data_IF_125874735080
#
_entry.id   IF_125874735080
#
_cell.length_a   1.000
_cell.length_b   1.000
_cell.length_c   1.000
_cell.angle_alpha   90.00
_cell.angle_beta   90.00
_cell.angle_gamma   90.00
#
_symmetry.space_group_name_H-M   'P 1'
#
loop_
_entity.id
_entity.type
_entity.pdbx_description
1 polymer ?
#
# COMPACT_ATOMS: atom_id res chain seq x y z
N UNK A 1 35.17 60.11 27.63
CA UNK A 1 34.41 59.49 26.66
C UNK A 1 35.37 59.36 25.17
N UNK A 2 36.26 58.14 24.50
CA UNK A 2 36.64 57.77 23.25
C UNK A 2 35.61 57.24 22.04
N UNK A 3 35.40 58.01 21.64
CA UNK A 3 34.88 57.70 20.30
C UNK A 3 35.54 56.83 19.27
N UNK A 4 35.46 55.39 19.19
CA UNK A 4 35.95 54.42 18.12
C UNK A 4 35.53 54.30 16.86
N UNK A 5 36.35 55.29 16.06
CA UNK A 5 35.58 54.37 14.53
C UNK A 5 35.91 53.25 14.53
N UNK A 6 35.10 52.07 13.34
CA UNK A 6 35.82 51.45 12.55
C UNK A 6 35.30 51.74 11.18
N UNK A 7 36.41 51.95 10.64
CA UNK A 7 36.84 52.22 8.96
C UNK A 7 36.58 50.28 8.87
N UNK A 8 35.57 50.42 8.16
CA UNK A 8 35.22 48.90 7.12
C UNK A 8 35.87 49.59 5.66
N UNK A 9 36.86 48.19 5.27
CA UNK A 9 37.98 48.49 3.87
C UNK A 9 37.11 47.52 3.04
N UNK A 10 36.43 48.13 2.01
CA UNK A 10 35.66 47.23 0.81
C UNK A 10 36.88 47.11 0.07
N UNK A 11 37.48 45.19 0.08
CA UNK A 11 38.21 44.86 -1.15
C UNK A 11 37.59 43.90 -2.03
N UNK A 12 37.47 44.87 -3.24
CA UNK A 12 37.27 44.14 -4.44
C UNK A 12 38.36 43.32 -4.95
N UNK A 13 37.76 41.74 -4.43
CA UNK A 13 38.51 41.33 -5.52
C UNK A 13 38.34 40.78 -6.92
N UNK A 14 38.16 40.32 -8.02
CA UNK A 14 38.34 40.36 -8.90
C UNK A 14 39.28 38.75 -9.28
N UNK A 15 38.88 37.78 -9.33
CA UNK A 15 39.49 36.31 -9.35
C UNK A 15 38.48 35.62 -9.99
N UNK A 16 38.99 35.02 -11.15
CA UNK A 16 38.72 34.34 -12.27
C UNK A 16 37.74 32.89 -11.17
N UNK A 17 37.12 31.92 -12.38
CA UNK A 17 36.30 31.21 -12.49
C UNK A 17 37.13 29.84 -12.05
N UNK A 18 36.74 28.97 -11.03
CA UNK A 18 36.48 27.33 -11.14
C UNK A 18 35.46 26.61 -11.01
N UNK A 19 35.19 25.89 -12.06
CA UNK A 19 34.32 24.86 -12.19
C UNK A 19 34.98 23.86 -11.51
N UNK A 20 33.49 23.79 -10.37
CA UNK A 20 33.77 22.33 -8.95
C UNK A 20 32.30 22.18 -8.75
N UNK A 21 31.46 22.23 -9.75
CA UNK A 21 30.27 22.14 -9.48
C UNK A 21 29.30 20.97 -10.15
N UNK A 22 30.07 20.02 -10.71
CA UNK A 22 29.84 18.43 -11.21
C UNK A 22 30.69 17.69 -10.28
N UNK A 23 30.54 17.29 -8.86
CA UNK A 23 30.73 16.16 -8.26
C UNK A 23 30.37 15.61 -7.00
N UNK A 24 28.87 16.60 -6.83
CA UNK A 24 28.44 16.02 -5.71
C UNK A 24 26.57 15.17 -6.59
N UNK A 25 26.27 15.62 -7.46
CA UNK A 25 25.11 14.71 -8.56
C UNK A 25 25.64 13.09 -8.22
N UNK A 26 26.92 12.80 -9.14
CA UNK A 26 27.18 12.03 -9.69
C UNK A 26 27.54 10.55 -8.24
N UNK A 27 27.95 11.39 -7.16
CA UNK A 27 28.14 10.56 -5.95
C UNK A 27 27.05 10.10 -5.00
N UNK A 28 25.73 10.94 -4.92
CA UNK A 28 24.90 10.53 -4.71
C UNK A 28 23.93 9.36 -5.63
N UNK A 29 23.92 9.90 -6.91
CA UNK A 29 23.17 8.58 -8.10
C UNK A 29 24.00 7.70 -7.70
N UNK A 30 25.06 7.32 -7.55
CA UNK A 30 25.64 6.27 -7.75
C UNK A 30 25.93 5.27 -6.28
N UNK A 31 25.79 5.80 -5.32
CA UNK A 31 25.44 5.33 -3.97
C UNK A 31 23.96 4.86 -3.61
N UNK A 32 22.74 5.32 -4.04
CA UNK A 32 21.77 4.84 -4.16
C UNK A 32 21.66 3.92 -4.96
N UNK A 33 22.22 3.99 -6.56
CA UNK A 33 22.06 2.79 -7.46
C UNK A 33 22.91 2.05 -6.64
N UNK A 34 23.85 1.84 -6.12
CA UNK A 34 24.33 0.75 -5.53
C UNK A 34 23.89 0.35 -4.35
N UNK A 35 23.06 0.96 -3.65
CA UNK A 35 21.94 0.20 -2.10
C UNK A 35 20.72 -0.12 -2.78
N UNK A 36 20.82 0.41 -3.94
CA UNK A 36 19.20 -0.24 -4.72
C UNK A 36 19.91 -1.85 -5.66
N UNK A 37 20.95 -1.96 -5.86
CA UNK A 37 21.33 -3.23 -6.52
C UNK A 37 22.02 -4.24 -5.75
N UNK A 38 22.29 -3.89 -3.88
CA UNK A 38 22.65 -4.53 -2.95
C UNK A 38 21.26 -5.37 -2.80
N UNK A 39 19.99 -4.10 -2.11
CA UNK A 39 18.89 -4.90 -1.70
C UNK A 39 18.13 -5.74 -2.52
N UNK A 40 18.46 -5.25 -4.00
CA UNK A 40 17.87 -6.37 -4.84
C UNK A 40 18.38 -7.99 -4.98
N UNK A 41 19.24 -8.14 -4.80
CA UNK A 41 20.65 -9.22 -4.84
C UNK A 41 20.08 -10.03 -3.19
N UNK A 42 20.06 -9.01 -2.30
CA UNK A 42 19.38 -9.95 -1.10
C UNK A 42 17.92 -10.01 -1.33
N UNK A 43 16.91 -9.49 -1.94
CA UNK A 43 15.93 -9.82 -2.54
C UNK A 43 15.75 -11.26 -2.46
N UNK A 44 15.93 -11.30 -3.74
CA UNK A 44 16.80 -12.74 -4.49
C UNK A 44 17.30 -14.18 -3.36
N UNK A 45 18.37 -13.63 -2.85
CA UNK A 45 18.86 -14.46 -2.05
C UNK A 45 17.93 -15.09 -1.00
N UNK A 46 17.08 -14.29 -0.26
CA UNK A 46 16.19 -14.35 0.62
C UNK A 46 14.96 -15.55 -0.15
N UNK A 47 14.42 -14.59 -1.23
CA UNK A 47 13.27 -15.59 -1.66
C UNK A 47 13.65 -17.31 -2.29
N UNK A 48 15.15 -17.11 -2.34
CA UNK A 48 15.93 -18.53 -3.02
C UNK A 48 15.81 -19.33 -2.18
N UNK A 49 16.12 -18.95 -0.86
CA UNK A 49 16.12 -19.78 0.98
C UNK A 49 14.61 -20.19 0.79
N UNK A 50 13.74 -19.37 0.71
CA UNK A 50 12.26 -19.69 1.36
C UNK A 50 11.57 -21.01 0.65
N UNK A 51 10.76 -21.64 1.18
CA UNK A 51 10.25 -22.68 0.56
C UNK A 51 8.88 -22.24 0.00
N UNK A 52 8.00 -22.94 -0.70
CA UNK A 52 7.03 -23.01 -1.53
C UNK A 52 6.05 -22.58 -0.78
N UNK A 53 5.60 -23.17 0.44
CA UNK A 53 5.26 -22.47 1.54
C UNK A 53 4.82 -21.29 2.31
N UNK A 54 6.29 -21.14 2.13
CA UNK A 54 6.90 -19.67 3.67
C UNK A 54 6.51 -18.34 1.90
N UNK A 55 6.70 -19.00 0.83
CA UNK A 55 6.54 -17.84 -0.16
C UNK A 55 4.70 -17.38 -0.54
N UNK A 56 4.25 -18.08 -0.49
CA UNK A 56 3.08 -18.83 -0.53
C UNK A 56 2.28 -17.52 0.58
N UNK A 57 2.94 -18.13 1.89
CA UNK A 57 2.60 -17.05 3.27
C UNK A 57 2.55 -15.87 3.02
N UNK A 58 3.84 -15.65 2.76
CA UNK A 58 4.09 -14.01 2.17
C UNK A 58 2.86 -13.40 1.18
N UNK A 59 2.07 -13.62 0.45
CA UNK A 59 1.00 -13.32 -0.01
C UNK A 59 -0.18 -12.98 0.48
N UNK A 60 -0.14 -13.29 1.72
CA UNK A 60 -1.18 -12.90 2.59
C UNK A 60 -1.16 -11.75 3.47
N UNK A 61 -2.45 -10.90 3.73
CA UNK A 61 -2.37 -10.11 5.30
C UNK A 61 -3.77 -10.16 5.54
N UNK A 62 -3.70 -10.69 6.89
CA UNK A 62 -4.92 -10.92 7.11
C UNK A 62 -5.10 -10.37 8.72
N UNK A 63 -6.53 -10.20 9.36
CA UNK A 63 -7.46 -10.06 10.76
C UNK A 63 -6.28 -10.72 11.59
N UNK A 64 -5.94 -10.25 12.92
CA UNK A 64 -5.13 -11.44 13.86
C UNK A 64 -6.85 -11.92 14.45
N UNK A 65 -7.58 -11.71 14.08
CA UNK A 65 -9.01 -13.07 14.53
C UNK A 65 -9.14 -13.69 13.40
N UNK A 66 -8.08 -13.77 12.45
CA UNK A 66 -8.33 -15.37 11.91
C UNK A 66 -7.17 -16.88 12.33
N UNK A 67 -6.61 -16.23 13.52
CA UNK A 67 -5.88 -16.97 14.76
C UNK A 67 -6.49 -17.22 15.61
N UNK A 68 -7.26 -16.64 16.45
CA UNK A 68 -8.29 -16.32 17.49
C UNK A 68 -9.94 -16.71 17.04
N UNK A 69 -10.21 -17.73 17.95
CA UNK A 69 -11.36 -18.34 17.86
C UNK A 69 -12.17 -18.03 19.10
N UNK A 70 -11.98 -17.01 19.85
CA UNK A 70 -12.99 -16.65 20.60
C UNK A 70 -14.07 -15.38 20.52
N UNK A 71 -14.41 -15.08 18.67
CA UNK A 71 -15.26 -14.22 18.30
C UNK A 71 -14.94 -12.95 18.40
N UNK A 72 -14.06 -12.28 19.49
CA UNK A 72 -13.87 -11.16 20.29
C UNK A 72 -12.72 -10.01 19.35
N UNK A 73 -12.63 -8.90 19.55
CA UNK A 73 -11.40 -8.40 19.24
C UNK A 73 -10.21 -8.48 19.53
N UNK A 74 -9.39 -8.73 18.92
CA UNK A 74 -7.65 -9.44 19.51
C UNK A 74 -7.29 -7.66 20.13
N UNK A 75 -6.85 -7.51 20.90
CA UNK A 75 -6.13 -6.54 21.49
C UNK A 75 -5.07 -6.86 22.59
N UNK A 76 -4.78 -7.78 22.49
CA UNK A 76 -3.30 -8.57 23.48
C UNK A 76 -3.22 -9.76 22.06
N UNK A 77 -1.50 -9.72 22.28
CA UNK A 77 -1.65 -11.16 22.01
C UNK A 77 -1.44 -12.18 22.49
N UNK A 78 -1.47 -13.45 22.04
CA UNK A 78 -1.87 -14.49 22.74
C UNK A 78 -1.13 -15.70 21.48
N UNK A 79 -0.62 -16.74 22.52
CA UNK A 79 0.40 -18.15 21.31
C UNK A 79 -0.20 -18.53 20.36
N UNK A 80 -2.27 -18.25 20.63
CA UNK A 80 -2.48 -19.17 18.68
C UNK A 80 -2.40 -17.95 18.11
N UNK A 81 -2.07 -16.54 18.28
CA UNK A 81 -1.90 -15.82 17.14
C UNK A 81 -0.61 -15.89 16.57
N UNK A 82 0.51 -16.18 17.57
CA UNK A 82 1.61 -16.55 17.48
C UNK A 82 1.58 -17.84 16.31
N UNK A 83 1.63 -18.72 16.87
CA UNK A 83 1.39 -19.96 16.09
C UNK A 83 0.48 -20.04 14.75
N UNK A 84 -0.29 -19.20 14.97
CA UNK A 84 -1.38 -19.38 13.23
C UNK A 84 -0.10 -18.49 12.54
N UNK A 85 -0.13 -17.25 12.85
CA UNK A 85 1.03 -16.57 11.82
C UNK A 85 2.61 -17.80 11.19
N UNK A 86 2.68 -18.23 12.14
CA UNK A 86 4.16 -19.34 11.82
C UNK A 86 3.61 -20.23 10.89
N UNK A 87 2.18 -20.90 11.29
CA UNK A 87 1.69 -21.90 10.53
C UNK A 87 2.11 -21.38 9.20
N UNK A 88 0.58 -20.30 9.04
CA UNK A 88 0.84 -19.96 7.35
C UNK A 88 2.11 -19.15 7.00
N UNK A 89 2.86 -18.58 7.64
CA UNK A 89 4.01 -17.81 7.43
C UNK A 89 3.46 -16.22 6.28
N UNK A 90 2.49 -15.68 7.66
CA UNK A 90 1.39 -14.76 6.92
C UNK A 90 2.68 -13.32 6.31
N UNK A 91 2.52 -12.86 5.57
CA UNK A 91 3.19 -11.84 4.78
C UNK A 91 2.73 -10.70 5.90
N UNK A 92 1.51 -10.30 6.14
CA UNK A 92 1.15 -9.41 7.11
C UNK A 92 -0.06 -9.67 7.89
N UNK A 93 -0.39 -8.43 8.87
CA UNK A 93 -1.60 -8.29 9.80
C UNK A 93 -1.86 -6.64 9.74
N UNK A 94 -3.39 -6.89 9.26
CA UNK A 94 -4.61 -5.72 9.45
C UNK A 94 -4.85 -5.12 10.24
N UNK A 95 -4.72 -3.97 11.61
CA UNK A 95 -5.43 -4.25 12.45
C UNK A 95 -6.52 -2.75 12.28
N UNK A 96 -8.17 -3.10 12.78
CA UNK A 96 -8.95 -1.59 12.78
C UNK A 96 -8.74 -1.28 14.12
N UNK A 97 -10.07 -0.47 14.14
CA UNK A 97 -10.39 0.27 15.47
C UNK A 97 -10.67 -0.26 16.58
N UNK A 98 -11.03 -1.94 16.18
CA UNK A 98 -11.39 -2.47 17.45
C UNK A 98 -10.21 -3.27 18.04
N UNK A 99 -9.16 -3.44 17.36
CA UNK A 99 -7.96 -3.83 18.11
C UNK A 99 -7.26 -3.02 18.40
N UNK A 100 -7.44 -1.20 17.99
CA UNK A 100 -6.77 -0.29 18.71
C UNK A 100 -7.36 0.34 19.79
N UNK A 101 -6.76 0.45 21.09
CA UNK A 101 -7.38 1.37 21.20
C UNK A 101 -6.70 2.31 22.92
N UNK A 102 -5.66 2.29 22.85
CA UNK A 102 -4.59 3.04 23.47
C UNK A 102 -3.19 2.99 22.63
N UNK A 103 -1.88 4.24 23.15
CA UNK A 103 -1.16 3.95 22.35
C UNK A 103 -0.23 2.54 22.72
N UNK A 104 0.50 2.41 24.26
CA UNK A 104 0.70 1.35 24.50
C UNK A 104 0.32 0.16 24.84
N UNK A 105 -1.02 -0.17 24.70
CA UNK A 105 -1.31 -1.64 24.07
C UNK A 105 -1.24 -1.67 22.87
N UNK A 106 -1.32 -0.83 21.41
CA UNK A 106 -1.26 -0.79 20.38
C UNK A 106 0.26 -1.31 19.91
N UNK A 107 1.02 -0.82 20.93
CA UNK A 107 2.84 -0.57 20.74
C UNK A 107 2.63 -2.28 21.27
N UNK A 108 2.39 -2.38 22.36
CA UNK A 108 2.61 -3.78 22.26
C UNK A 108 1.83 -5.03 21.62
N UNK A 109 0.94 -4.71 21.42
CA UNK A 109 0.78 -6.15 20.51
C UNK A 109 1.34 -6.13 19.48
N UNK A 110 1.75 -4.63 18.63
CA UNK A 110 2.80 -4.95 17.31
C UNK A 110 3.77 -5.57 17.62
N UNK A 111 4.14 -5.05 18.66
CA UNK A 111 6.07 -5.75 19.06
C UNK A 111 5.76 -7.10 19.52
N UNK A 112 4.97 -7.45 20.09
CA UNK A 112 4.70 -8.48 20.37
C UNK A 112 4.25 -9.99 19.21
N UNK A 113 3.36 -9.31 18.27
CA UNK A 113 3.45 -9.84 16.75
C UNK A 113 4.46 -10.02 16.11
N UNK A 114 5.56 -8.85 15.84
CA UNK A 114 6.66 -8.90 15.27
C UNK A 114 7.77 -10.04 15.73
N UNK A 115 7.48 -10.16 17.32
CA UNK A 115 8.95 -11.24 18.24
C UNK A 115 8.46 -11.89 18.10
N UNK A 116 7.93 -12.81 17.35
CA UNK A 116 7.36 -13.85 17.62
C UNK A 116 7.51 -14.47 16.08
N UNK A 117 8.14 -14.33 14.86
CA UNK A 117 8.44 -14.44 13.75
C UNK A 117 9.49 -14.89 13.12
N UNK A 118 9.69 -15.60 12.38
CA UNK A 118 10.52 -16.08 11.74
C UNK A 118 10.78 -15.15 10.52
N UNK A 119 9.70 -14.58 9.86
CA UNK A 119 9.89 -13.58 8.91
C UNK A 119 9.21 -12.26 9.54
N UNK A 120 9.97 -11.01 9.49
CA UNK A 120 9.18 -9.41 9.95
C UNK A 120 7.51 -9.40 8.79
N UNK A 121 6.98 -9.11 9.42
CA UNK A 121 5.37 -8.44 8.65
C UNK A 121 5.24 -6.85 8.51
N UNK A 122 4.25 -7.05 7.37
CA UNK A 122 3.90 -5.64 7.17
C UNK A 122 2.77 -5.94 8.63
N UNK A 123 2.37 -4.32 9.19
CA UNK A 123 1.50 -4.31 10.00
C UNK A 123 0.73 -3.10 9.01
N UNK A 124 -0.14 -3.32 8.66
CA UNK A 124 -1.24 -2.36 8.31
C UNK A 124 -2.36 -1.70 9.23
N UNK A 125 -2.69 -0.69 8.57
CA UNK A 125 -4.14 -0.17 8.95
C UNK A 125 -4.59 0.52 7.63
N UNK A 126 -5.67 1.10 7.90
CA UNK A 126 -6.42 2.49 7.03
C UNK A 126 -6.47 3.37 7.62
N UNK A 127 -5.60 4.01 7.40
CA UNK A 127 -5.42 5.55 8.10
C UNK A 127 -5.41 7.02 6.84
N UNK A 128 -6.83 7.22 6.11
CA UNK A 128 -6.54 8.31 5.51
C UNK A 128 -6.91 9.25 5.22
N UNK A 129 -7.23 9.44 7.02
CA UNK A 129 -7.65 11.01 7.47
C UNK A 129 -9.22 11.05 7.35
N UNK A 130 -9.99 11.99 7.73
CA UNK A 130 -11.35 12.37 7.67
C UNK A 130 -12.45 10.99 8.40
N UNK A 131 -13.17 10.50 7.37
CA UNK A 131 -13.77 9.83 7.95
C UNK A 131 -13.27 8.09 8.37
N UNK A 132 -12.50 7.80 7.18
CA UNK A 132 -11.20 6.62 7.56
C UNK A 132 -10.06 6.76 7.80
N UNK A 133 -10.01 6.63 9.15
CA UNK A 133 -9.00 6.87 10.14
C UNK A 133 -8.93 6.37 11.21
N UNK A 134 -8.56 5.22 11.73
CA UNK A 134 -8.87 3.96 12.89
C UNK A 134 -7.94 4.69 13.97
N UNK A 135 -6.84 5.44 13.60
CA UNK A 135 -5.95 6.40 14.93
C UNK A 135 -6.59 7.41 14.66
N UNK A 136 -6.73 8.03 14.08
CA UNK A 136 -6.88 9.98 14.42
C UNK A 136 -8.34 9.87 14.57
N UNK A 137 -9.26 8.80 14.50
CA UNK A 137 -11.03 9.23 15.43
C UNK A 137 -10.60 8.82 16.59
N UNK A 138 -9.62 8.14 16.88
CA UNK A 138 -9.75 7.37 18.64
C UNK A 138 -9.09 8.78 19.42
N UNK A 139 -9.61 9.45 20.05
CA UNK A 139 -9.64 9.98 20.73
C UNK A 139 -8.31 10.00 22.25
N UNK A 140 -8.15 8.37 22.26
CA UNK A 140 -7.05 8.07 23.28
C UNK A 140 -6.01 7.63 22.52
N UNK A 141 -6.08 7.50 21.39
CA UNK A 141 -4.51 7.82 20.82
C UNK A 141 -3.76 9.37 20.98
N UNK A 142 -4.51 10.19 20.70
CA UNK A 142 -3.81 11.48 21.13
C UNK A 142 -2.93 12.15 19.92
N UNK A 143 -3.35 11.88 18.63
CA UNK A 143 -2.42 12.17 17.42
C UNK A 143 -3.26 13.53 17.29
N UNK A 144 -2.91 13.91 16.13
CA UNK A 144 -3.99 14.99 15.48
C UNK A 144 -4.84 14.49 14.31
N UNK A 145 -5.99 14.92 14.57
CA UNK A 145 -7.35 14.73 13.58
C UNK A 145 -6.14 15.13 12.37
N UNK A 146 -6.85 14.47 11.25
CA UNK A 146 -6.75 14.97 9.83
C UNK A 146 -8.36 15.33 8.94
N UNK A 147 -7.89 15.94 8.45
CA UNK A 147 -8.99 16.50 8.01
C UNK A 147 -9.54 16.12 6.35
N UNK A 148 -10.98 15.46 6.25
CA UNK A 148 -10.96 14.91 4.80
C UNK A 148 -10.58 15.28 3.41
N UNK A 149 -9.61 14.46 2.75
CA UNK A 149 -8.90 14.15 1.80
C UNK A 149 -9.61 15.48 0.61
N UNK A 150 -11.35 15.52 0.72
CA UNK A 150 -11.94 16.33 -0.47
C UNK A 150 -11.91 17.96 0.01
N UNK A 151 -10.90 18.30 1.51
CA UNK A 151 -10.73 19.57 1.59
C UNK A 151 -9.23 20.13 1.35
N UNK A 152 -8.26 19.30 1.63
CA UNK A 152 -6.52 19.52 0.90
C UNK A 152 -6.65 19.87 -0.90
N UNK A 153 -6.06 20.91 -0.53
CA UNK A 153 -6.17 21.58 -2.35
C UNK A 153 -4.64 21.64 -2.24
N UNK A 154 -4.03 21.81 -1.11
CA UNK A 154 -2.00 22.72 -1.42
C UNK A 154 -1.64 21.56 -1.54
N UNK A 155 -0.53 21.23 -2.15
CA UNK A 155 0.21 20.24 -2.45
C UNK A 155 1.03 20.12 -0.86
N UNK A 156 1.71 21.31 -0.26
CA UNK A 156 2.85 20.97 0.87
C UNK A 156 1.62 20.59 1.93
N UNK A 157 0.66 20.93 1.87
CA UNK A 157 -0.31 20.22 3.50
C UNK A 157 -0.48 19.09 2.64
N UNK A 158 -0.83 18.26 1.01
CA UNK A 158 -0.78 16.96 1.13
C UNK A 158 0.83 16.29 2.00
N UNK A 159 1.61 16.90 1.35
CA UNK A 159 2.96 16.52 2.33
C UNK A 159 2.77 16.59 2.98
N UNK A 160 2.80 17.33 4.01
CA UNK A 160 2.39 17.82 5.63
C UNK A 160 1.70 16.60 6.22
N UNK A 161 0.64 16.24 5.77
CA UNK A 161 -0.55 15.02 6.14
C UNK A 161 -0.43 13.48 5.95
N UNK A 162 0.83 13.33 5.05
CA UNK A 162 1.64 12.47 4.93
C UNK A 162 2.72 11.84 5.76
N UNK A 163 3.61 13.26 6.20
CA UNK A 163 4.59 13.07 7.33
C UNK A 163 4.10 12.86 8.66
N UNK A 164 2.53 13.55 9.36
CA UNK A 164 1.94 13.30 10.13
C UNK A 164 1.51 12.19 10.03
N UNK A 165 0.53 11.58 9.49
CA UNK A 165 0.58 10.36 9.54
C UNK A 165 1.38 9.29 9.39
N UNK A 166 2.84 9.34 9.05
CA UNK A 166 3.29 8.60 9.38
C UNK A 166 4.22 8.75 9.76
N UNK A 167 4.30 9.49 10.72
CA UNK A 167 5.39 9.76 11.79
C UNK A 167 4.05 8.65 13.43
N UNK A 168 2.99 9.06 13.50
CA UNK A 168 2.10 8.59 14.35
C UNK A 168 2.03 7.26 13.82
N UNK A 169 2.28 6.35 12.90
CA UNK A 169 1.72 5.16 12.42
C UNK A 169 3.40 4.70 12.62
N UNK A 170 4.57 4.78 12.41
CA UNK A 170 5.72 4.38 12.82
C UNK A 170 5.74 4.59 14.03
N UNK A 171 5.52 5.60 14.88
CA UNK A 171 5.63 5.13 16.09
C UNK A 171 5.36 4.27 16.99
N UNK A 172 3.86 3.86 16.55
CA UNK A 172 3.09 2.81 16.96
C UNK A 172 3.59 1.38 16.36
N UNK A 173 4.42 1.01 15.33
CA UNK A 173 5.05 0.50 15.57
C UNK A 173 4.31 -0.26 13.77
N UNK A 174 3.18 0.58 13.03
CA UNK A 174 2.56 0.37 12.16
C UNK A 174 4.07 0.44 10.77
N UNK A 175 4.05 -0.08 9.51
CA UNK A 175 4.63 -0.23 8.40
C UNK A 175 3.78 -0.15 7.24
N UNK A 176 2.81 -0.12 6.87
CA UNK A 176 2.02 0.10 5.86
C UNK A 176 0.42 0.77 6.36
N UNK A 177 0.26 1.61 5.30
CA UNK A 177 -0.96 2.65 5.41
C UNK A 177 -2.27 2.15 4.52
N UNK A 178 -2.96 1.83 4.14
CA UNK A 178 -3.87 1.75 2.89
C UNK A 178 -4.23 2.69 2.57
N UNK A 179 -3.61 3.98 2.65
CA UNK A 179 -4.47 5.09 1.84
C UNK A 179 -2.51 5.76 0.71
N UNK A 180 -3.24 6.80 0.38
CA UNK A 180 -4.35 7.68 -0.13
C UNK A 180 -5.13 7.30 -0.96
N UNK A 181 -6.26 7.60 -0.94
CA UNK A 181 -7.29 6.99 -1.61
C UNK A 181 -6.94 8.00 -2.86
N UNK A 182 -6.86 7.45 -4.59
CA UNK A 182 -6.74 8.17 -5.83
C UNK A 182 -7.63 8.40 -6.69
N UNK A 183 -8.74 8.05 -6.27
CA UNK A 183 -9.70 7.89 -6.65
C UNK A 183 -10.58 9.27 -7.43
N UNK A 184 -10.88 9.41 -8.61
CA UNK A 184 -11.17 10.53 -9.16
C UNK A 184 -13.13 10.25 -8.96
N UNK A 185 -13.70 11.28 -8.11
CA UNK A 185 -15.30 11.84 -7.83
C UNK A 185 -15.70 12.34 -9.03
N UNK A 186 -15.75 11.08 -10.29
CA UNK A 186 -16.66 11.38 -11.37
C UNK A 186 -18.06 11.47 -11.37
N UNK A 187 -18.99 10.69 -10.18
CA UNK A 187 -20.20 10.70 -9.50
C UNK A 187 -20.51 11.24 -8.51
N UNK A 188 -20.93 11.86 -8.07
CA UNK A 188 -21.51 12.72 -6.65
C UNK A 188 -22.38 11.58 -6.26
N UNK A 189 -22.71 10.78 -6.43
CA UNK A 189 -23.35 9.70 -5.87
C UNK A 189 -23.01 8.72 -5.41
N UNK A 190 -21.61 8.76 -5.96
CA UNK A 190 -20.72 7.79 -5.29
C UNK A 190 -20.28 8.13 -3.65
N UNK A 191 -20.99 7.71 -2.89
CA UNK A 191 -20.82 8.03 -1.25
C UNK A 191 -19.69 7.59 -0.60
N UNK A 192 -18.97 6.13 -1.07
CA UNK A 192 -18.01 5.35 -0.50
C UNK A 192 -16.41 5.79 -1.06
N UNK A 193 -16.54 6.20 -1.94
CA UNK A 193 -15.67 7.47 -1.89
C UNK A 193 -15.92 8.68 -1.46
N UNK A 194 -16.58 8.96 -1.80
CA UNK A 194 -17.11 10.45 -1.17
C UNK A 194 -15.77 11.39 -1.39
N UNK A 195 -16.09 12.19 -0.04
CA UNK A 195 -14.97 12.93 0.76
C UNK A 195 -13.54 12.70 0.98
N UNK A 196 -13.63 11.28 0.34
CA UNK A 196 -12.19 10.23 0.88
C UNK A 196 -11.17 11.18 -0.45
N UNK A 197 -11.53 11.34 -1.77
CA UNK A 197 -11.27 11.65 -2.81
C UNK A 197 -10.83 13.29 -2.48
N UNK A 198 -9.65 13.36 -2.74
CA UNK A 198 -9.32 15.06 -3.52
C UNK A 198 -10.35 15.70 -4.35
N UNK A 199 -11.62 14.95 -4.94
CA UNK A 199 -12.20 15.75 -5.91
C UNK A 199 -12.55 15.00 -7.15
N UNK A 200 -13.04 15.88 -7.85
CA UNK A 200 -13.25 15.45 -9.35
C UNK A 200 -12.47 15.73 -10.64
N UNK A 201 -11.44 16.68 -10.29
CA UNK A 201 -10.05 17.08 -11.02
C UNK A 201 -8.98 15.97 -11.11
N UNK A 202 -8.37 15.19 -11.70
CA UNK A 202 -7.38 14.06 -12.41
C UNK A 202 -6.05 14.37 -11.65
N UNK A 203 -5.98 15.58 -12.15
CA UNK A 203 -4.45 16.23 -12.11
C UNK A 203 -4.56 16.24 -10.46
N UNK A 204 -5.92 17.11 -9.64
CA UNK A 204 -5.17 17.42 -8.80
C UNK A 204 -5.26 16.22 -7.58
N UNK A 205 -5.84 15.26 -8.01
CA UNK A 205 -6.27 14.17 -7.23
C UNK A 205 -4.60 13.44 -7.26
N UNK A 206 -4.26 13.38 -8.46
CA UNK A 206 -2.81 13.33 -8.38
C UNK A 206 -1.75 13.44 -8.23
N UNK A 207 -1.50 15.26 -7.70
CA UNK A 207 -0.56 15.56 -7.43
C UNK A 207 -1.20 15.62 -5.92
N UNK A 208 -2.12 15.71 -5.10
CA UNK A 208 -2.49 15.49 -3.67
C UNK A 208 -1.46 14.17 -3.40
N UNK A 209 -2.25 13.00 -4.03
CA UNK A 209 -2.13 11.63 -3.71
C UNK A 209 -0.07 11.05 -3.73
N UNK A 210 0.71 11.88 -4.72
CA UNK A 210 1.64 11.34 -4.56
C UNK A 210 2.72 12.72 -3.39
N UNK A 211 2.01 13.38 -2.38
CA UNK A 211 2.24 13.80 -1.97
C UNK A 211 2.12 12.83 -0.65
N UNK A 212 1.04 12.91 -0.50
CA UNK A 212 0.65 11.91 0.80
C UNK A 212 1.82 10.82 0.46
N UNK A 213 2.06 10.04 -0.94
CA UNK A 213 2.65 8.91 -0.54
C UNK A 213 4.46 9.38 -0.24
N UNK A 214 4.88 10.16 -0.69
CA UNK A 214 5.95 10.45 -0.50
C UNK A 214 6.15 11.12 1.39
N UNK A 215 5.46 11.22 2.05
CA UNK A 215 5.33 11.89 3.29
C UNK A 215 5.07 10.58 3.94
N UNK A 216 4.36 10.18 3.81
CA UNK A 216 4.52 8.69 4.44
C UNK A 216 5.31 7.63 4.19
N UNK A 217 6.20 7.32 3.15
CA UNK A 217 7.11 6.80 2.68
C UNK A 217 8.63 7.55 3.34
N UNK A 218 8.51 8.91 3.21
CA UNK A 218 9.89 9.30 4.31
C UNK A 218 10.00 9.48 5.76
N UNK A 219 8.56 8.55 6.52
CA UNK A 219 8.26 8.37 7.85
C UNK A 219 8.75 6.54 8.07
N UNK A 220 9.23 5.59 7.02
CA UNK A 220 8.65 4.45 6.85
C UNK A 220 7.93 3.87 6.28
N UNK A 221 6.96 4.48 6.08
CA UNK A 221 5.44 3.93 6.29
C UNK A 221 5.39 3.41 4.97
N UNK A 222 4.63 2.32 4.42
CA UNK A 222 4.59 2.34 2.73
C UNK A 222 3.31 2.75 2.52
N UNK A 223 3.13 3.34 1.43
CA UNK A 223 1.66 3.96 0.70
C UNK A 223 0.79 3.03 -0.09
N UNK A 224 -0.18 3.23 0.19
CA UNK A 224 -0.76 2.30 -0.96
C UNK A 224 -2.06 3.26 -1.91
N UNK A 225 -1.83 3.33 -3.15
CA UNK A 225 -2.55 3.93 -4.24
C UNK A 225 -3.94 3.23 -4.23
N UNK A 226 -4.95 3.53 -3.87
CA UNK A 226 -6.17 3.04 -4.09
C UNK A 226 -7.81 3.94 -4.70
N UNK A 227 -8.16 3.17 -5.24
CA UNK A 227 -8.65 1.71 -5.40
C UNK A 227 -8.37 1.53 -6.95
N UNK A 228 -7.34 1.03 -7.58
CA UNK A 228 -7.30 0.74 -9.10
C UNK A 228 -8.49 -0.38 -9.94
N UNK A 229 -9.07 0.33 -10.99
CA UNK A 229 -8.27 1.22 -11.77
C UNK A 229 -9.00 2.21 -11.63
N UNK A 230 -9.54 2.59 -10.26
CA UNK A 230 -10.56 3.39 -10.58
C UNK A 230 -11.88 3.30 -10.03
N UNK A 231 -12.64 3.97 -9.08
CA UNK A 231 -13.51 3.58 -8.25
C UNK A 231 -14.44 4.72 -8.05
N UNK A 232 -14.38 6.20 -7.98
CA UNK A 232 -14.78 7.45 -7.97
C UNK A 232 -16.01 7.45 -9.34
N UNK A 233 -15.77 7.09 -10.02
CA UNK A 233 -17.11 6.99 -11.21
C UNK A 233 -18.26 6.10 -10.87
N UNK A 234 -18.52 5.06 -10.15
CA UNK A 234 -19.61 4.08 -9.95
C UNK A 234 -20.60 4.20 -9.01
N UNK A 235 -21.90 4.02 -9.53
CA UNK A 235 -23.12 4.49 -8.38
C UNK A 235 -23.12 3.56 -7.46
N UNK A 236 -22.80 2.09 -7.21
CA UNK A 236 -23.07 1.22 -6.47
C UNK A 236 -21.75 1.31 -5.07
N UNK A 237 -22.14 0.24 -4.59
CA UNK A 237 -21.32 0.42 -3.28
C UNK A 237 -20.64 -1.42 -3.09
N UNK A 238 -19.29 -1.19 -3.64
CA UNK A 238 -18.43 -2.63 -3.88
C UNK A 238 -18.85 -3.81 -2.66
N UNK A 239 -19.35 -3.17 -1.11
CA UNK A 239 -19.13 -3.96 -0.18
C UNK A 239 -20.79 -4.28 -0.24
N UNK A 240 -21.57 -4.29 -0.81
CA UNK A 240 -22.79 -4.56 -1.09
C UNK A 240 -23.24 -5.46 -2.48
N UNK A 241 -22.12 -5.31 -3.31
CA UNK A 241 -22.03 -6.29 -4.49
C UNK A 241 -20.97 -5.47 -5.35
N UNK A 242 -21.02 -6.82 -6.69
CA UNK A 242 -20.05 -5.96 -7.70
C UNK A 242 -20.53 -4.74 -8.19
N UNK A 243 -19.79 -3.24 -8.08
CA UNK A 243 -19.75 -2.47 -8.48
C UNK A 243 -19.63 -2.20 -10.15
N UNK A 244 -19.94 -1.84 -11.17
CA UNK A 244 -19.82 -1.66 -12.78
C UNK A 244 -19.53 -0.02 -12.59
N UNK A 245 -18.34 -0.19 -13.74
CA UNK A 245 -17.51 1.24 -14.37
C UNK A 245 -18.37 1.21 -16.09
N UNK A 246 -18.76 1.83 -16.40
CA UNK A 246 -18.71 1.74 -17.49
C UNK A 246 -18.24 2.79 -18.70
N UNK A 247 -17.23 3.31 -18.19
CA UNK A 247 -16.14 4.02 -18.84
C UNK A 247 -15.36 2.97 -20.05
N UNK A 248 -14.83 3.44 -21.13
CA UNK A 248 -13.97 2.81 -22.29
C UNK A 248 -12.37 3.31 -21.54
N UNK A 249 -11.62 1.98 -22.10
CA UNK A 249 -10.07 2.41 -21.89
C UNK A 249 -9.67 3.79 -21.88
N UNK A 250 -9.85 4.69 -22.98
CA UNK A 250 -9.76 5.37 -23.20
C UNK A 250 -10.58 6.60 -22.03
N UNK A 251 -11.36 6.92 -21.67
CA UNK A 251 -11.89 7.33 -21.05
C UNK A 251 -11.18 7.24 -19.82
N UNK A 252 -10.70 6.16 -19.08
CA UNK A 252 -10.17 5.51 -17.94
C UNK A 252 -8.49 6.26 -18.20
N UNK A 253 -7.65 6.32 -19.43
CA UNK A 253 -7.06 7.15 -19.46
C UNK A 253 -6.73 8.54 -19.18
N UNK A 254 -7.95 8.85 -19.47
CA UNK A 254 -7.72 10.59 -19.78
C UNK A 254 -8.21 10.88 -18.36
N UNK A 255 -8.57 10.02 -17.16
CA UNK A 255 -9.30 10.48 -15.98
C UNK A 255 -8.61 9.57 -14.98
N UNK A 256 -8.90 8.32 -14.97
CA UNK A 256 -8.95 7.60 -13.34
C UNK A 256 -7.09 7.13 -13.25
N UNK A 257 -6.48 6.81 -14.65
CA UNK A 257 -5.05 6.86 -14.71
C UNK A 257 -4.09 7.79 -14.07
N UNK A 258 -4.61 8.73 -14.53
CA UNK A 258 -3.60 10.16 -14.15
C UNK A 258 -3.09 9.86 -12.61
N UNK A 259 -4.26 9.70 -11.96
CA UNK A 259 -3.53 9.67 -10.51
C UNK A 259 -2.62 8.30 -9.95
N UNK A 260 -3.04 7.52 -10.85
CA UNK A 260 -2.22 6.34 -10.43
C UNK A 260 -0.41 6.45 -10.94
N UNK A 261 -0.42 6.89 -12.17
CA UNK A 261 0.43 7.15 -13.14
C UNK A 261 1.08 8.48 -12.33
N UNK A 262 0.95 9.46 -11.16
CA UNK A 262 1.52 10.37 -10.75
C UNK A 262 2.20 9.93 -9.40
N UNK A 263 1.25 9.20 -8.64
CA UNK A 263 1.65 8.43 -7.42
C UNK A 263 2.41 7.01 -7.53
N UNK A 264 2.56 6.44 -8.95
CA UNK A 264 3.77 5.76 -9.28
C UNK A 264 4.74 6.32 -9.75
N UNK A 265 4.86 7.62 -10.60
CA UNK A 265 6.09 8.44 -10.50
C UNK A 265 6.20 9.14 -9.16
N UNK A 266 6.02 9.17 -7.91
CA UNK A 266 6.17 9.32 -6.52
C UNK A 266 6.72 8.00 -6.04
N UNK A 267 6.73 6.80 -6.30
CA UNK A 267 7.49 5.55 -6.35
C UNK A 267 6.54 4.87 -5.23
N UNK A 268 5.20 5.19 -4.98
CA UNK A 268 4.31 4.36 -4.14
C UNK A 268 5.40 2.95 -4.51
N UNK A 269 5.13 2.47 -3.24
CA UNK A 269 5.33 0.87 -2.94
C UNK A 269 3.97 0.07 -3.39
N UNK A 270 3.27 0.58 -3.27
CA UNK A 270 1.89 -0.61 -3.40
C UNK A 270 0.83 0.37 -4.48
N UNK A 271 -0.17 -0.62 -4.88
CA UNK A 271 -0.94 0.02 -5.08
C UNK A 271 -2.52 -1.41 -4.94
N UNK A 272 -3.78 -0.76 -4.75
CA UNK A 272 -4.86 -1.77 -4.26
C UNK A 272 -5.63 -2.09 -5.47
N UNK A 273 -5.72 -2.98 -5.95
CA UNK A 273 -7.21 -3.54 -6.62
C UNK A 273 -8.35 -3.57 -6.34
N UNK A 274 -9.29 -2.89 -7.02
CA UNK A 274 -10.67 -2.76 -6.59
C UNK A 274 -11.38 -4.14 -6.89
N UNK A 275 -12.36 -4.39 -6.24
CA UNK A 275 -13.67 -5.07 -6.62
C UNK A 275 -14.60 -4.65 -7.42
N UNK A 276 -14.20 -3.87 -8.64
CA UNK A 276 -14.90 -3.22 -9.94
C UNK A 276 -15.07 -3.99 -11.48
N UNK A 277 -16.15 -4.17 -11.49
CA UNK A 277 -16.02 -4.54 -13.33
C UNK A 277 -15.75 -3.54 -14.02
N UNK A 278 -15.27 -3.31 -14.88
CA UNK A 278 -14.89 -2.74 -16.25
C UNK A 278 -15.16 -3.37 -17.77
N UNK A 279 -16.92 -3.69 -17.64
CA UNK A 279 -17.02 -4.71 -18.93
C UNK A 279 -16.43 -4.32 -20.38
N UNK A 280 -16.78 -2.42 -20.52
CA UNK A 280 -16.52 -1.72 -21.67
C UNK A 280 -14.61 -2.05 -22.14
N UNK A 281 -13.97 -2.41 -21.14
CA UNK A 281 -12.54 -3.03 -21.03
C UNK A 281 -12.07 -3.60 -21.24
N UNK A 282 -12.74 -4.86 -20.43
CA UNK A 282 -12.21 -6.83 -20.35
C UNK A 282 -13.64 -7.15 -21.32
N UNK A 283 -14.57 -6.78 -21.44
CA UNK A 283 -15.61 -7.46 -22.84
C UNK A 283 -16.40 -8.60 -21.49
N UNK A 284 -16.65 -8.72 -20.32
CA UNK A 284 -17.02 -9.46 -19.50
C UNK A 284 -17.08 -8.39 -18.18
N UNK A 285 -17.46 -9.15 -16.85
CA UNK A 285 -18.03 -8.53 -15.62
C UNK A 285 -16.90 -8.94 -14.38
N UNK A 286 -16.02 -9.74 -15.09
CA UNK A 286 -15.09 -10.13 -14.17
C UNK A 286 -14.27 -8.89 -13.29
N UNK A 287 -14.39 -9.29 -11.73
CA UNK A 287 -13.49 -7.92 -11.25
C UNK A 287 -12.21 -7.69 -11.56
N UNK A 288 -12.01 -6.68 -11.60
CA UNK A 288 -10.54 -5.91 -11.81
C UNK A 288 -9.58 -6.50 -10.67
N UNK A 289 -9.72 -7.06 -9.75
CA UNK A 289 -8.32 -7.74 -9.00
C UNK A 289 -8.42 -9.06 -9.36
N UNK A 290 -9.63 -9.87 -9.98
CA UNK A 290 -9.42 -11.31 -10.92
C UNK A 290 -9.05 -10.99 -12.28
N UNK A 291 -8.79 -10.10 -12.55
CA UNK A 291 -8.76 -9.30 -14.05
C UNK A 291 -6.66 -9.67 -14.75
N UNK A 292 -6.93 -10.76 -15.53
CA UNK A 292 -5.29 -10.77 -16.09
C UNK A 292 -4.72 -9.44 -16.84
N UNK A 293 -6.18 -8.70 -17.64
CA UNK A 293 -5.67 -7.94 -18.73
C UNK A 293 -5.49 -6.44 -17.78
N UNK A 294 -6.57 -6.49 -16.89
CA UNK A 294 -6.45 -5.10 -15.59
C UNK A 294 -4.97 -5.17 -15.18
N UNK A 295 -4.61 -5.99 -14.34
CA UNK A 295 -3.92 -6.12 -13.37
C UNK A 295 -2.21 -5.97 -14.00
N UNK A 296 -2.13 -6.85 -15.01
CA UNK A 296 -1.12 -7.43 -15.30
C UNK A 296 -0.81 -6.42 -16.58
N UNK A 297 -1.81 -6.64 -17.54
CA UNK A 297 -1.84 -5.49 -18.76
C UNK A 297 -1.44 -4.16 -18.73
N UNK A 298 -3.04 -3.55 -18.07
CA UNK A 298 -2.75 -2.00 -17.72
C UNK A 298 -1.70 -1.81 -16.55
N UNK A 299 -1.57 -1.89 -15.13
CA UNK A 299 -1.06 -1.69 -14.34
C UNK A 299 0.37 -1.58 -14.51
N UNK A 300 0.90 -3.03 -14.67
CA UNK A 300 2.46 -3.53 -14.67
C UNK A 300 2.81 -3.09 -15.80
N UNK A 301 2.13 -3.36 -16.60
CA UNK A 301 2.68 -3.52 -18.50
C UNK A 301 2.40 -1.55 -18.91
N UNK A 302 1.76 -1.36 -18.85
CA UNK A 302 1.20 0.23 -19.43
C UNK A 302 1.34 1.14 -18.44
N UNK A 303 0.93 1.28 -17.13
CA UNK A 303 1.49 2.21 -15.94
C UNK A 303 2.91 2.02 -15.86
N UNK A 304 3.43 0.85 -15.67
CA UNK A 304 4.76 0.54 -15.67
C UNK A 304 5.07 0.10 -14.32
N UNK A 305 3.91 -0.32 -13.38
CA UNK A 305 4.09 -0.17 -11.34
C UNK A 305 4.90 -1.47 -11.78
N UNK A 306 6.13 -1.14 -10.76
CA UNK A 306 7.15 -2.21 -10.28
C UNK A 306 6.87 -2.83 -8.80
N UNK A 307 5.94 -2.12 -8.12
CA UNK A 307 5.88 -2.32 -6.85
C UNK A 307 4.96 -3.33 -6.46
N UNK A 308 4.53 -3.79 -5.13
CA UNK A 308 3.49 -4.88 -4.68
C UNK A 308 2.02 -4.48 -5.19
N UNK A 309 1.21 -5.17 -5.48
CA UNK A 309 -0.21 -4.91 -5.63
C UNK A 309 -0.72 -5.90 -5.20
N UNK A 310 -2.01 -5.29 -4.21
CA UNK A 310 -2.50 -5.89 -2.78
C UNK A 310 -3.59 -6.03 -3.86
N UNK A 311 -4.70 -6.92 -3.66
CA UNK A 311 -6.55 -6.78 -3.86
C UNK A 311 -6.66 -5.82 -2.62
N UNK A 312 -7.98 -5.47 -3.07
CA UNK A 312 -9.27 -5.19 -1.59
C UNK A 312 -9.26 -6.29 -0.83
N UNK A 313 -10.37 -5.76 -0.21
CA UNK A 313 -10.67 -7.02 1.50
C UNK A 313 -11.35 -7.97 0.39
N UNK A 314 -10.83 -9.31 0.24
CA UNK A 314 -11.20 -10.77 -1.01
C UNK A 314 -12.67 -11.17 0.10
N UNK A 315 -12.98 -10.77 1.38
CA UNK A 315 -14.18 -11.01 1.68
C UNK A 315 -15.36 -10.25 2.28
N UNK A 316 -15.17 -9.08 0.80
CA UNK A 316 -16.38 -8.08 0.42
C UNK A 316 -17.24 -8.79 -0.28
N UNK A 317 -18.47 -8.28 -0.25
CA UNK A 317 -19.71 -9.27 -1.27
C UNK A 317 -19.12 -8.84 -2.60
N UNK A 318 -18.98 -8.18 -3.17
CA UNK A 318 -18.35 -8.41 -4.39
C UNK A 318 -17.67 -9.65 -5.17
N UNK A 319 -16.80 -10.34 -4.45
CA UNK A 319 -16.53 -11.11 -4.35
C UNK A 319 -16.58 -12.36 -3.71
N UNK A 320 -17.09 -12.80 -2.07
CA UNK A 320 -17.72 -13.45 -1.71
C UNK A 320 -19.31 -14.12 -2.32
N UNK A 321 -20.14 -13.48 -3.18
CA UNK A 321 -21.18 -13.72 -3.23
C UNK A 321 -21.49 -14.17 -5.15
N UNK A 322 -19.88 -14.25 -5.23
CA UNK A 322 -19.75 -14.51 -7.20
C UNK A 322 -18.67 -15.81 -6.92
N UNK A 323 -17.95 -15.85 -6.27
CA UNK A 323 -16.80 -16.71 -6.06
C UNK A 323 -16.05 -17.51 -4.83
N UNK A 324 -15.73 -18.68 -4.79
CA UNK A 324 -15.21 -19.35 -3.51
C UNK A 324 -13.91 -18.61 -3.27
N UNK A 325 -13.65 -18.86 -2.21
CA UNK A 325 -12.27 -17.98 -1.54
C UNK A 325 -10.96 -19.20 -2.55
N UNK A 326 -11.72 -20.15 -2.77
CA UNK A 326 -10.17 -21.14 -3.20
C UNK A 326 -10.12 -20.19 -4.55
N UNK A 327 -11.23 -20.22 -5.22
CA UNK A 327 -11.14 -19.73 -6.96
C UNK A 327 -10.89 -18.42 -6.58
N UNK A 328 -11.23 -17.45 -5.84
CA UNK A 328 -11.09 -15.92 -6.37
C UNK A 328 -9.55 -16.35 -5.95
N UNK A 329 -8.58 -17.08 -4.75
CA UNK A 329 -7.62 -16.70 -5.05
C UNK A 329 -6.32 -17.20 -5.60
N UNK A 330 -6.60 -18.30 -6.46
CA UNK A 330 -5.97 -19.07 -7.51
C UNK A 330 -5.93 -17.51 -8.60
N UNK A 331 -7.29 -17.05 -8.80
CA UNK A 331 -7.63 -16.48 -10.04
C UNK A 331 -6.73 -14.88 -10.01
N UNK A 332 -7.02 -14.18 -8.86
CA UNK A 332 -6.17 -13.36 -8.33
C UNK A 332 -4.80 -13.50 -8.30
N UNK A 333 -4.14 -14.41 -8.07
CA UNK A 333 -2.77 -14.71 -8.51
C UNK A 333 -2.13 -14.96 -9.28
N UNK A 334 -3.22 -15.47 -10.58
CA UNK A 334 -2.81 -15.34 -11.57
C UNK A 334 -2.90 -14.05 -12.70
N UNK A 335 -4.01 -13.18 -12.07
CA UNK A 335 -4.29 -11.98 -12.76
C UNK A 335 -3.04 -11.21 -12.42
N UNK A 336 -2.07 -11.25 -11.54
CA UNK A 336 -1.38 -10.59 -11.14
C UNK A 336 -1.07 -9.74 -9.72
N UNK A 337 -1.95 -10.68 -8.47
CA UNK A 337 -1.89 -9.99 -7.34
C UNK A 337 -0.91 -10.47 -6.74
N UNK A 338 -0.27 -9.85 -6.15
CA UNK A 338 1.12 -10.12 -5.40
C UNK A 338 0.64 -10.70 -3.75
N UNK A 339 -0.42 -9.75 -3.37
CA UNK A 339 -0.72 -10.14 -2.22
C UNK A 339 -2.73 -10.40 -1.61
N UNK A 340 -2.74 -11.00 -1.09
CA UNK A 340 -4.26 -11.37 -1.11
C UNK A 340 -4.32 -10.49 0.35
N UNK A 341 -5.54 -9.71 0.06
CA UNK A 341 -6.04 -8.81 2.02
C UNK A 341 -6.92 -9.43 2.09
N UNK A 342 -7.19 -10.22 3.37
CA UNK A 342 -8.44 -10.90 3.91
C UNK A 342 -9.03 -11.84 3.22
N UNK A 343 -8.57 -12.85 3.01
CA UNK A 343 -9.16 -13.99 1.97
C UNK A 343 -10.55 -14.29 3.43
N UNK A 344 -11.36 -14.61 2.49
CA UNK A 344 -12.79 -15.21 3.79
C UNK A 344 -12.62 -16.21 4.24
N UNK A 345 -11.76 -17.20 3.89
CA UNK A 345 -11.24 -18.44 4.74
C UNK A 345 -9.58 -18.39 4.14
N UNK A 346 -9.08 -18.15 5.22
CA UNK A 346 -7.29 -18.16 5.13
C UNK A 346 -6.77 -19.47 4.56
N UNK A 347 -7.02 -20.42 5.13
CA UNK A 347 -6.90 -22.67 4.93
C UNK A 347 -7.06 -22.47 3.90
N UNK A 348 -8.73 -22.39 3.38
CA UNK A 348 -9.10 -22.80 1.61
C UNK A 348 -8.22 -21.38 0.72
N UNK A 349 -8.02 -20.63 0.47
CA UNK A 349 -7.27 -19.99 0.08
C UNK A 349 -5.38 -19.86 -0.10
N UNK A 350 -4.97 -19.98 0.98
CA UNK A 350 -3.61 -20.57 0.95
C UNK A 350 -3.41 -22.30 0.41
N UNK A 351 -4.45 -22.91 0.65
CA UNK A 351 -4.07 -24.28 0.58
C UNK A 351 -4.02 -24.83 -1.18
N UNK A 352 -5.67 -23.45 -1.57
CA UNK A 352 -5.88 -23.50 -3.45
C UNK A 352 -4.97 -22.80 -3.85
N UNK A 353 -4.05 -21.68 -3.57
CA UNK A 353 -3.06 -21.41 -4.05
C UNK A 353 -1.48 -22.52 -4.07
N UNK A 354 -1.40 -23.19 -2.88
CA UNK A 354 -0.64 -24.06 -3.14
C UNK A 354 -0.84 -25.53 -4.73
N UNK A 355 -1.63 -25.66 -4.24
CA UNK A 355 -2.78 -27.04 -4.97
C UNK A 355 -2.37 -26.40 -6.33
N UNK A 356 -2.74 -25.45 -6.71
CA UNK A 356 -2.39 -24.50 -8.28
C UNK A 356 -0.80 -24.62 -8.68
N UNK A 357 -0.18 -24.12 -7.37
CA UNK A 357 1.12 -24.27 -8.00
C UNK A 357 1.56 -25.74 -8.22
N UNK A 358 1.20 -26.66 -7.48
CA UNK A 358 1.53 -27.85 -7.39
C UNK A 358 1.09 -28.81 -8.62
N UNK A 359 0.05 -28.32 -9.63
CA UNK A 359 -0.82 -29.13 -10.14
C UNK A 359 -0.31 -28.55 -11.46
N UNK A 360 0.48 -26.94 -11.89
CA UNK A 360 0.55 -26.19 -13.04
C UNK A 360 -0.59 -25.52 -13.11
N UNK A 361 -1.19 -24.74 -12.73
CA UNK A 361 -2.41 -23.55 -12.63
C UNK A 361 -1.94 -22.33 -12.55
N UNK A 362 -0.81 -22.75 -11.41
CA UNK A 362 -0.22 -21.16 -11.01
C UNK A 362 1.61 -21.27 -11.70
N UNK A 363 1.98 -20.70 -12.35
CA UNK A 363 3.23 -20.85 -12.56
C UNK A 363 4.02 -20.26 -11.00
N UNK A 364 5.30 -21.36 -10.75
CA UNK A 364 6.14 -21.04 -10.07
C UNK A 364 7.05 -19.91 -9.91
N UNK A 365 7.23 -19.52 -11.08
CA UNK A 365 8.19 -18.10 -11.00
C UNK A 365 6.59 -17.01 -11.04
N UNK A 366 5.35 -16.80 -10.90
CA UNK A 366 4.82 -15.96 -10.41
C UNK A 366 4.78 -15.90 -8.89
N UNK A 367 4.94 -16.91 -7.95
CA UNK A 367 5.33 -16.99 -6.89
C UNK A 367 6.37 -16.15 -6.06
N UNK A 368 7.16 -16.54 -6.64
CA UNK A 368 8.54 -16.27 -7.21
C UNK A 368 8.44 -14.59 -7.18
N UNK A 369 8.13 -13.94 -8.27
CA UNK A 369 7.89 -12.68 -8.85
C UNK A 369 7.40 -11.73 -7.31
N UNK A 370 5.91 -12.63 -6.82
CA UNK A 370 5.21 -12.29 -5.93
C UNK A 370 6.02 -11.69 -4.80
N UNK A 371 6.76 -12.81 -4.31
CA UNK A 371 7.50 -12.88 -2.79
C UNK A 371 8.96 -12.35 -3.18
N UNK A 372 9.43 -12.07 -4.41
CA UNK A 372 10.44 -10.97 -4.96
C UNK A 372 10.45 -9.52 -4.29
N UNK A 373 9.11 -9.06 -4.84
CA UNK A 373 8.29 -7.82 -4.88
C UNK A 373 8.28 -7.54 -3.39
N UNK A 374 7.31 -8.48 -2.48
CA UNK A 374 7.12 -8.21 -0.97
C UNK A 374 8.53 -8.33 -0.36
N UNK A 375 9.36 -8.98 -0.32
CA UNK A 375 10.74 -9.15 0.61
C UNK A 375 11.43 -7.63 0.29
N UNK A 376 11.42 -7.23 -1.63
CA UNK A 376 11.99 -6.02 -1.62
C UNK A 376 11.49 -4.78 -1.04
N UNK A 377 10.11 -4.26 -0.81
CA UNK A 377 9.77 -3.80 -0.26
C UNK A 377 9.99 -3.31 1.49
N UNK A 378 9.99 -4.74 2.23
CA UNK A 378 10.20 -5.38 3.31
C UNK A 378 11.93 -4.72 4.04
N UNK A 379 12.74 -4.98 2.92
CA UNK A 379 14.20 -4.54 2.71
C UNK A 379 14.30 -2.96 2.97
N UNK A 380 13.81 -2.25 1.87
CA UNK A 380 13.68 -0.84 1.31
C UNK A 380 13.08 -0.40 2.73
N UNK A 381 11.93 -0.69 3.49
CA UNK A 381 11.45 -0.50 4.74
C UNK A 381 11.99 -0.55 6.06
N UNK A 382 13.22 -0.97 5.97
CA UNK A 382 13.78 -1.83 7.42
C UNK A 382 12.97 -2.67 7.92
N UNK A 383 11.90 -3.39 7.43
CA UNK A 383 11.06 -4.59 8.20
C UNK A 383 12.00 -5.43 8.24
N UNK A 384 12.84 -5.95 7.07
CA UNK A 384 13.68 -6.76 7.31
C UNK A 384 14.98 -6.77 7.15
N UNK A 385 16.15 -7.24 7.60
CA UNK A 385 17.49 -6.86 7.65
C UNK A 385 18.21 -8.14 7.03
#
# INVERSE_FOLDING_TARGET
>A
MKKIIILIMFMILTGCGNKNEIKNDNIETSVTAESQREETDQAKEIVNKMTVEEKVGQMFIVMPEAFDNTGKAVTVFSDNIGEGINKYNVGGIILFAKNIKEPEQTKKLINSIQGSLKYPIFIAVDEEGGRVARIGNNQNMKVPVIEPMAQVRDSNRAYEIGLIIGTYLSELGFNLDFAPDADVLTDKRNIEIGDRSFGNNAELCGQMAAEIVKGLQQKGVSAVLKHFPGHGGTESNSHEGLSESKKTLEDMRNVEFIPFKMGIGAESDFVMAAHLSVPNVTGDNTPATLSKYIITGLLKNELGFKGVVVSDAMNMGAIVENYGPDEAAVKAVNAGIDILLMPENLDSAYNAVLNGIKNGEIPKERIDDACYRIVKIKLKRGIMK
#
